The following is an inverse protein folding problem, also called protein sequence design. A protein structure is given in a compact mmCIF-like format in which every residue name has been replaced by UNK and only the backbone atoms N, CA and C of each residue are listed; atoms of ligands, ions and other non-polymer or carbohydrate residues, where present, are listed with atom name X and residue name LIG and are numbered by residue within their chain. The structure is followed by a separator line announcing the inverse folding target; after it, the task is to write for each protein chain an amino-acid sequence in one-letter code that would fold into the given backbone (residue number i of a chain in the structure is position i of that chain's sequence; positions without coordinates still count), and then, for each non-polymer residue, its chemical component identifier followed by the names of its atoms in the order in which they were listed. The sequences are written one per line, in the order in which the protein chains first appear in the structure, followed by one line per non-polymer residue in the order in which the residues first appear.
data_IF_957906075499
#
_entry.id   IF_957906075499
#
_cell.length_a   1.000
_cell.length_b   1.000
_cell.length_c   1.000
_cell.angle_alpha   90.00
_cell.angle_beta   90.00
_cell.angle_gamma   90.00
#
_symmetry.space_group_name_H-M   'P 1'
#
loop_
_entity.id
_entity.type
_entity.pdbx_description
1 polymer ?
#
# COMPACT_ATOMS: atom_id res chain seq x y z
N UNK A 1 38.46 16.62 -14.57
CA UNK A 1 37.70 16.94 -13.73
C UNK A 1 36.12 17.02 -14.29
N UNK A 2 35.85 17.17 -15.20
CA UNK A 2 34.85 16.89 -16.09
C UNK A 2 34.02 15.65 -16.31
N UNK A 3 35.02 14.39 -16.89
CA UNK A 3 34.07 12.97 -17.19
C UNK A 3 33.53 12.14 -15.86
N UNK A 4 34.27 12.43 -14.81
CA UNK A 4 34.04 11.50 -13.26
C UNK A 4 32.32 11.90 -13.12
N UNK A 5 32.34 13.27 -13.07
CA UNK A 5 31.32 13.89 -12.44
C UNK A 5 30.21 13.80 -13.43
N UNK A 6 30.62 13.35 -14.32
CA UNK A 6 29.26 13.97 -15.38
C UNK A 6 28.82 11.97 -15.67
N UNK A 7 29.58 11.20 -15.44
CA UNK A 7 29.40 9.68 -15.57
C UNK A 7 28.37 9.46 -14.21
N UNK A 8 29.55 10.13 -12.41
CA UNK A 8 28.24 10.11 -11.80
C UNK A 8 27.28 10.36 -11.54
N UNK A 9 26.59 11.83 -12.16
CA UNK A 9 25.63 12.65 -12.45
C UNK A 9 24.73 11.51 -13.32
N UNK A 10 25.07 10.77 -14.41
CA UNK A 10 24.10 10.26 -15.15
C UNK A 10 23.76 8.76 -14.26
N UNK A 11 25.07 7.93 -13.64
CA UNK A 11 24.36 7.09 -12.44
C UNK A 11 23.60 7.40 -11.52
N UNK A 12 23.26 8.68 -10.94
CA UNK A 12 22.31 8.84 -9.81
C UNK A 12 21.06 9.03 -10.37
N UNK A 13 21.02 9.29 -11.74
CA UNK A 13 19.80 9.69 -12.11
C UNK A 13 19.02 8.57 -12.76
N UNK A 14 19.84 7.73 -12.98
CA UNK A 14 19.87 6.39 -13.40
C UNK A 14 19.10 5.60 -12.14
N UNK A 15 19.49 5.31 -10.84
CA UNK A 15 19.17 5.33 -9.96
C UNK A 15 17.89 5.94 -9.74
N UNK A 16 18.10 6.76 -9.24
CA UNK A 16 16.77 7.57 -8.86
C UNK A 16 15.54 7.36 -9.79
N UNK A 17 15.65 6.73 -11.41
CA UNK A 17 14.65 6.80 -12.03
C UNK A 17 14.10 5.37 -11.80
N UNK A 18 15.30 3.84 -11.33
CA UNK A 18 14.85 2.90 -10.85
C UNK A 18 13.88 2.89 -9.78
N UNK A 19 14.73 3.63 -8.84
CA UNK A 19 13.53 3.57 -7.64
C UNK A 19 12.22 4.53 -7.45
N UNK A 20 11.41 4.75 -8.50
CA UNK A 20 10.43 5.48 -8.80
C UNK A 20 9.27 4.32 -8.65
N UNK A 21 8.10 4.56 -8.05
CA UNK A 21 6.78 3.85 -8.13
C UNK A 21 7.03 3.08 -9.10
N UNK A 22 6.01 2.09 -9.62
CA UNK A 22 5.48 1.65 -10.85
C UNK A 22 6.66 1.25 -11.64
N UNK A 23 8.51 1.14 -11.62
CA UNK A 23 9.34 0.86 -12.32
C UNK A 23 9.69 -0.19 -12.32
N UNK A 24 9.55 -1.07 -12.69
CA UNK A 24 9.67 -2.39 -12.65
C UNK A 24 9.24 -3.39 -11.78
N UNK A 25 8.14 -2.56 -11.33
CA UNK A 25 7.08 -3.26 -9.96
C UNK A 25 6.30 -4.02 -11.04
N UNK A 26 5.58 -4.77 -10.19
CA UNK A 26 4.48 -5.95 -11.10
C UNK A 26 3.22 -6.12 -9.27
N UNK A 27 1.68 -5.93 -9.74
CA UNK A 27 1.01 -5.94 -8.78
C UNK A 27 1.04 -7.57 -8.13
N UNK A 28 0.87 -7.86 -7.28
CA UNK A 28 0.91 -8.80 -6.43
C UNK A 28 -0.45 -9.17 -5.50
N UNK A 29 -0.93 -10.23 -5.37
CA UNK A 29 -2.23 -10.67 -4.37
C UNK A 29 -1.92 -11.15 -3.27
N UNK A 30 -2.06 -10.44 -2.54
CA UNK A 30 -1.40 -10.42 -0.99
C UNK A 30 -2.51 -11.23 0.12
N UNK A 31 -3.98 -10.96 -0.80
CA UNK A 31 -5.18 -11.27 0.78
C UNK A 31 -5.06 -12.52 1.31
N UNK A 32 -4.31 -13.45 1.21
CA UNK A 32 -4.13 -14.66 1.92
C UNK A 32 -3.04 -14.64 2.96
N UNK A 33 -2.81 -13.57 2.82
CA UNK A 33 -1.24 -12.90 3.93
C UNK A 33 -1.26 -11.92 4.52
N UNK A 34 -2.60 -11.22 4.36
CA UNK A 34 -3.12 -9.90 5.14
C UNK A 34 -4.21 -9.81 5.85
N UNK A 35 -3.83 -9.33 6.96
CA UNK A 35 -5.32 -9.48 7.93
C UNK A 35 -5.03 -7.97 8.83
N UNK A 36 -6.70 -7.48 9.16
CA UNK A 36 -6.85 -6.45 9.52
C UNK A 36 -5.78 -6.54 10.94
N UNK A 37 -5.13 -5.31 11.59
CA UNK A 37 -4.78 -5.10 13.06
C UNK A 37 -3.73 -5.86 13.16
N UNK A 38 -2.44 -5.64 12.14
CA UNK A 38 -1.02 -6.36 12.15
C UNK A 38 -0.56 -5.30 11.63
N UNK A 39 0.60 -5.34 11.65
CA UNK A 39 1.58 -4.14 10.94
C UNK A 39 2.62 -4.96 9.71
N UNK A 40 2.77 -4.16 9.10
CA UNK A 40 3.92 -5.20 7.83
C UNK A 40 4.11 -3.92 7.54
N UNK A 41 5.61 -4.16 7.21
CA UNK A 41 6.82 -3.63 6.80
C UNK A 41 7.32 -4.00 5.26
N UNK A 42 6.97 -2.53 4.55
CA UNK A 42 7.74 -2.61 3.09
C UNK A 42 9.05 -3.19 2.56
N UNK A 43 9.51 -3.99 2.97
CA UNK A 43 10.78 -4.56 2.52
C UNK A 43 11.35 -4.29 1.28
N UNK A 44 10.61 -4.24 -0.05
CA UNK A 44 11.12 -4.16 -1.21
C UNK A 44 11.92 -3.46 -1.88
N UNK A 45 12.65 -2.54 -0.88
CA UNK A 45 13.65 -1.33 -0.91
C UNK A 45 13.45 -0.42 -1.85
N UNK A 46 11.63 -0.25 -2.39
CA UNK A 46 10.88 0.79 -3.38
C UNK A 46 9.72 0.83 -2.84
N UNK A 47 9.15 2.19 -3.09
CA UNK A 47 7.83 2.26 -2.70
C UNK A 47 7.31 1.52 -3.11
N UNK A 48 5.89 1.21 -2.56
CA UNK A 48 5.20 0.20 -3.11
C UNK A 48 3.42 0.95 -2.85
N UNK A 49 2.52 0.53 -3.81
CA UNK A 49 1.06 0.90 -3.74
C UNK A 49 -0.06 -0.57 -3.07
N UNK A 50 -0.33 0.29 -2.28
CA UNK A 50 -1.11 -1.16 -1.38
C UNK A 50 -2.48 -0.66 -1.74
N UNK A 51 -2.92 -1.18 -2.40
CA UNK A 51 -4.75 -1.39 -2.05
C UNK A 51 -5.60 -2.36 -1.71
N UNK A 52 -6.44 -2.20 -0.70
CA UNK A 52 -7.20 -2.75 0.03
C UNK A 52 -8.73 -2.35 -0.07
N UNK A 53 -9.81 -3.27 -0.61
CA UNK A 53 -11.04 -3.59 -0.34
C UNK A 53 -10.90 -4.61 0.24
N UNK A 54 -12.48 -4.25 1.35
CA UNK A 54 -13.14 -4.88 2.28
C UNK A 54 -15.10 -4.42 2.34
N UNK A 55 -15.84 -5.52 2.58
CA UNK A 55 -17.07 -6.02 2.47
C UNK A 55 -17.40 -5.30 4.03
N UNK A 56 -18.84 -4.31 3.90
CA UNK A 56 -19.03 -4.16 4.69
C UNK A 56 -20.34 -5.63 4.70
N UNK A 57 -20.82 -6.00 6.33
CA UNK A 57 -21.40 -7.40 6.66
C UNK A 57 -23.04 -6.13 6.80
N UNK A 58 -23.74 -6.70 7.55
CA UNK A 58 -24.77 -5.87 8.04
C UNK A 58 -24.64 -5.03 8.92
N UNK A 59 -24.91 -3.82 8.78
CA UNK A 59 -24.76 -2.53 9.06
C UNK A 59 -23.67 -1.30 8.57
N UNK A 60 -23.13 -0.81 9.41
CA UNK A 60 -21.75 0.18 8.88
C UNK A 60 -20.45 -0.51 9.72
N UNK A 61 -19.77 -0.44 8.67
CA UNK A 61 -18.19 -1.52 8.82
C UNK A 61 -17.25 -0.44 8.23
N UNK A 62 -16.29 -0.54 8.39
CA UNK A 62 -14.81 0.63 8.31
C UNK A 62 -13.65 -0.23 8.67
N UNK A 63 -12.69 0.32 7.78
CA UNK A 63 -11.45 0.06 7.60
C UNK A 63 -10.37 0.89 7.34
N UNK A 64 -9.42 1.55 8.68
CA UNK A 64 -8.36 2.66 8.13
C UNK A 64 -7.27 1.84 7.40
N UNK A 65 -6.96 2.46 6.88
CA UNK A 65 -5.43 2.03 6.34
C UNK A 65 -4.68 3.07 6.74
N UNK A 66 -3.34 2.71 7.21
CA UNK A 66 -2.39 3.52 8.67
C UNK A 66 -0.65 3.47 7.84
N UNK A 67 -0.32 4.63 7.38
CA UNK A 67 1.47 4.43 6.76
C UNK A 67 2.03 5.39 8.16
N UNK A 68 3.19 4.16 8.26
CA UNK A 68 4.17 5.39 8.96
C UNK A 68 3.21 5.92 10.29
N UNK A 69 2.17 5.54 11.23
CA UNK A 69 1.55 5.60 12.24
C UNK A 69 1.02 7.17 11.76
N UNK A 70 0.84 7.12 10.56
CA UNK A 70 -0.73 8.75 9.88
C UNK A 70 -1.90 7.59 9.35
N UNK A 71 -3.28 7.71 10.04
CA UNK A 71 -4.28 7.56 8.86
C UNK A 71 -3.98 8.14 7.78
N UNK A 72 -3.89 7.73 6.31
CA UNK A 72 -4.17 7.97 5.12
C UNK A 72 -5.66 7.57 4.37
N UNK A 73 -6.39 7.16 5.29
CA UNK A 73 -7.50 6.87 4.73
C UNK A 73 -8.01 6.14 5.55
N UNK A 74 -9.77 6.82 5.81
CA UNK A 74 -11.05 5.88 6.40
C UNK A 74 -12.35 5.75 6.25
N UNK A 75 -12.05 4.70 5.20
CA UNK A 75 -13.55 4.38 4.24
C UNK A 75 -14.28 3.61 5.26
N UNK A 76 -15.68 3.84 4.78
CA UNK A 76 -16.50 3.63 5.62
C UNK A 76 -17.66 2.89 4.67
N UNK A 77 -18.46 1.71 5.19
CA UNK A 77 -19.60 1.43 3.97
C UNK A 77 -20.21 1.03 5.13
N UNK A 78 -21.92 0.93 4.23
CA UNK A 78 -23.15 0.26 4.75
C UNK A 78 -23.58 -0.51 4.02
N UNK A 79 -23.96 -1.34 4.72
CA UNK A 79 -25.27 -1.98 3.84
C UNK A 79 -26.01 -2.81 5.09
N UNK A 80 -27.61 -2.72 4.44
CA UNK A 80 -28.27 -3.83 5.43
C UNK A 80 -28.77 -4.94 5.29
N UNK A 81 -28.01 -5.50 4.26
CA UNK A 81 -27.77 -6.52 3.61
C UNK A 81 -27.03 -7.61 3.52
N UNK A 82 -25.85 -6.93 3.98
CA UNK A 82 -23.99 -7.14 3.51
C UNK A 82 -24.08 -6.67 2.15
N UNK A 83 -22.61 -6.71 1.62
CA UNK A 83 -22.10 -7.06 0.06
C UNK A 83 -21.36 -5.57 -0.02
N UNK A 84 -21.65 -4.61 0.52
CA UNK A 84 -21.04 -3.17 -0.10
C UNK A 84 -19.68 -3.41 0.26
N UNK A 85 -19.36 -3.16 -0.77
CA UNK A 85 -17.78 -3.19 -0.99
C UNK A 85 -17.06 -1.35 -1.09
N UNK A 86 -16.02 -1.67 -0.22
CA UNK A 86 -15.43 -0.06 0.04
C UNK A 86 -13.70 -0.62 0.25
N UNK A 87 -12.86 0.84 0.10
CA UNK A 87 -11.67 0.29 0.17
C UNK A 87 -10.63 1.85 0.12
N UNK A 88 -9.77 1.61 0.03
CA UNK A 88 -8.42 2.64 0.11
C UNK A 88 -7.16 2.03 -0.16
N UNK A 89 -6.25 3.27 -0.88
CA UNK A 89 -5.03 2.93 -1.24
C UNK A 89 -4.52 4.16 -0.86
N UNK A 90 -2.76 4.06 -0.70
CA UNK A 90 -1.54 4.44 -0.14
C UNK A 90 -0.58 3.85 -0.86
N UNK A 91 0.18 4.96 -0.72
CA UNK A 91 1.84 4.77 -1.03
C UNK A 91 2.46 4.64 0.42
N UNK A 92 3.46 2.89 0.23
CA UNK A 92 3.93 3.18 1.59
C UNK A 92 5.48 3.10 1.09
N UNK A 93 6.25 4.32 1.84
CA UNK A 93 7.62 4.34 1.31
C UNK A 93 8.70 3.07 1.52
N UNK A 94 9.86 2.89 0.74
CA UNK A 94 10.72 1.49 1.03
C UNK A 94 10.72 1.89 2.47
N UNK A 95 10.94 0.60 3.32
CA UNK A 95 11.28 0.66 4.70
C UNK A 95 9.96 0.97 5.48
N UNK A 96 9.15 1.97 5.20
CA UNK A 96 7.73 2.29 5.96
C UNK A 96 7.02 0.94 6.63
N UNK A 97 6.17 1.65 7.35
CA UNK A 97 5.37 0.31 8.14
C UNK A 97 3.99 0.61 7.35
N UNK A 98 2.71 -0.32 7.50
CA UNK A 98 1.61 0.24 7.14
C UNK A 98 0.78 -1.18 7.93
N UNK A 99 -0.47 -0.86 8.17
CA UNK A 99 -1.51 -1.59 8.76
C UNK A 99 -3.06 -1.22 8.12
N UNK A 100 -4.21 -2.12 8.33
CA UNK A 100 -5.40 -2.24 8.33
C UNK A 100 -5.86 -2.11 9.75
N UNK A 101 -6.78 -1.08 9.84
CA UNK A 101 -6.98 -1.19 11.31
C UNK A 101 -9.01 -1.08 11.22
N UNK A 102 -9.57 -1.82 12.27
CA UNK A 102 -11.08 -2.09 12.44
C UNK A 102 -11.69 -3.44 11.62
N UNK A 103 -12.35 -3.30 11.46
CA UNK A 103 -13.32 -4.87 10.87
C UNK A 103 -14.42 -4.33 9.71
N UNK A 104 -14.06 -4.75 8.76
CA UNK A 104 -14.18 -6.43 8.62
C UNK A 104 -13.34 -7.44 8.27
N UNK A 105 -13.59 -8.63 7.71
CA UNK A 105 -12.05 -8.96 7.24
C UNK A 105 -11.89 -8.52 5.82
N UNK A 106 -10.58 -8.41 5.50
CA UNK A 106 -10.25 -8.10 3.94
C UNK A 106 -10.65 -8.71 2.81
N UNK A 107 -11.33 -8.38 2.05
CA UNK A 107 -11.84 -8.82 0.87
C UNK A 107 -10.97 -9.13 -0.21
N UNK A 108 -9.87 -7.93 -0.43
CA UNK A 108 -8.84 -8.03 -1.16
C UNK A 108 -7.95 -7.20 -0.71
N UNK A 109 -6.88 -7.79 -1.15
CA UNK A 109 -5.29 -6.68 -0.97
C UNK A 109 -4.58 -7.34 -2.03
N UNK A 110 -4.27 -6.31 -2.69
CA UNK A 110 -3.18 -5.83 -3.51
C UNK A 110 -1.69 -4.94 -3.53
N UNK A 111 -0.50 -5.34 -3.35
CA UNK A 111 0.41 -4.48 -3.30
C UNK A 111 1.43 -4.45 -5.00
N UNK A 112 1.71 -3.47 -5.68
CA UNK A 112 2.41 -2.97 -6.34
C UNK A 112 3.93 -3.18 -6.42
N UNK A 113 4.43 -4.26 -6.30
CA UNK A 113 6.19 -4.66 -5.39
C UNK A 113 7.24 -5.11 -6.41
#
# INVERSE_FOLDING_TARGET
MSGDVAAAIAAAQAAAIAAGLGVGQTWQNMTGSRQVNTNYVNTTGKPIMVAVDFSAGGGTSWTSLIVNSVEVGHPAAYSSAGGSQCGVRAIVPSGGTYSFNGGPSLAFVMELR
#
